data_IF_421346860382
#
_entry.id   IF_421346860382
#
_cell.length_a   1.000
_cell.length_b   1.000
_cell.length_c   1.000
_cell.angle_alpha   90.00
_cell.angle_beta   90.00
_cell.angle_gamma   90.00
#
_symmetry.space_group_name_H-M   'P 1'
#
loop_
_entity.id
_entity.type
_entity.pdbx_description
1 polymer ?
#
# COMPACT_ATOMS: atom_id res chain seq x y z
N UNK A 1 -21.61 15.30 12.71
CA UNK A 1 -19.91 14.69 13.53
C UNK A 1 -18.89 15.14 12.93
N UNK A 2 -18.28 16.06 13.62
CA UNK A 2 -16.92 16.59 12.88
C UNK A 2 -15.55 15.44 12.62
N UNK A 3 -15.73 15.45 11.50
CA UNK A 3 -14.54 14.47 11.21
C UNK A 3 -13.25 14.41 11.86
N UNK A 4 -12.87 13.67 12.19
CA UNK A 4 -11.21 13.60 12.57
C UNK A 4 -9.99 13.27 11.73
N UNK A 5 -9.56 14.38 11.18
CA UNK A 5 -8.77 14.50 10.09
C UNK A 5 -7.52 13.99 10.57
N UNK A 6 -6.59 14.17 11.87
CA UNK A 6 -5.40 13.13 12.22
C UNK A 6 -5.74 11.71 12.00
N UNK A 7 -6.49 10.97 12.79
CA UNK A 7 -7.50 9.53 12.73
C UNK A 7 -7.49 9.16 11.60
N UNK A 8 -7.98 9.78 10.29
CA UNK A 8 -7.91 9.30 8.86
C UNK A 8 -6.28 9.67 8.27
N UNK A 9 -5.92 11.15 8.65
CA UNK A 9 -4.02 10.83 8.28
C UNK A 9 -3.75 9.40 9.00
N UNK A 10 -4.17 9.10 10.17
CA UNK A 10 -3.12 8.22 10.81
C UNK A 10 -3.20 6.47 10.35
N UNK A 11 -4.94 6.49 9.70
CA UNK A 11 -5.01 5.33 8.88
C UNK A 11 -4.46 5.18 7.57
N UNK A 12 -4.32 6.14 6.63
CA UNK A 12 -3.48 6.01 5.90
C UNK A 12 -1.94 6.15 6.39
N UNK A 13 -2.06 6.11 6.99
CA UNK A 13 -0.08 6.26 7.10
C UNK A 13 0.15 5.28 7.41
N UNK A 14 -1.07 3.95 8.55
CA UNK A 14 -1.01 2.89 8.57
C UNK A 14 -1.05 2.01 7.44
N UNK A 15 -1.65 2.46 6.61
CA UNK A 15 -2.09 1.78 5.04
C UNK A 15 -0.93 1.62 3.68
N UNK A 16 -0.22 2.95 4.40
CA UNK A 16 1.07 3.16 3.28
C UNK A 16 2.09 2.56 4.18
N UNK A 17 2.62 2.08 5.49
CA UNK A 17 3.60 1.49 5.82
C UNK A 17 3.54 0.08 5.96
N UNK A 18 1.90 -0.61 5.91
CA UNK A 18 1.50 -1.96 5.29
C UNK A 18 2.15 -2.04 3.97
N UNK A 19 1.83 -1.03 2.87
CA UNK A 19 2.20 -1.10 1.57
C UNK A 19 4.25 -1.47 1.48
N UNK A 20 4.39 -0.67 2.24
CA UNK A 20 5.88 -0.51 2.23
C UNK A 20 6.53 -1.86 2.43
N UNK A 21 5.83 -2.59 3.90
CA UNK A 21 6.56 -3.92 4.64
C UNK A 21 6.03 -5.23 3.21
N UNK A 22 5.28 -4.98 2.70
CA UNK A 22 4.26 -5.88 1.92
C UNK A 22 4.54 -5.72 0.36
N UNK A 23 5.53 -4.94 0.01
CA UNK A 23 6.06 -4.90 -1.45
C UNK A 23 7.96 -5.07 -1.12
N UNK A 24 7.96 -4.85 -0.07
CA UNK A 24 9.64 -4.83 0.56
C UNK A 24 9.94 -6.84 0.68
N UNK A 25 8.63 -7.44 0.83
CA UNK A 25 8.92 -9.20 1.43
C UNK A 25 8.64 -9.09 -0.22
N UNK A 26 7.26 -8.40 -0.96
CA UNK A 26 7.12 -9.25 -2.99
C UNK A 26 8.48 -9.35 -3.38
N UNK A 27 8.97 -8.30 -3.03
CA UNK A 27 10.37 -8.11 -3.63
C UNK A 27 11.72 -8.90 -3.22
N UNK A 28 11.67 -9.47 -2.34
CA UNK A 28 12.49 -10.81 -1.48
C UNK A 28 11.99 -12.12 -2.29
N UNK A 29 10.60 -12.38 -2.40
CA UNK A 29 10.33 -13.53 -2.79
C UNK A 29 9.92 -13.87 -4.22
N UNK A 30 10.05 -12.52 -5.22
CA UNK A 30 10.12 -12.56 -6.57
C UNK A 30 11.35 -13.33 -6.99
N UNK A 31 11.32 -13.46 -8.59
CA UNK A 31 12.61 -14.31 -8.98
C UNK A 31 12.75 -13.61 -10.20
N UNK A 32 12.30 -12.39 -11.24
CA UNK A 32 12.28 -11.83 -12.14
C UNK A 32 12.93 -10.33 -11.57
N UNK A 33 13.85 -10.25 -12.13
CA UNK A 33 14.58 -9.07 -11.42
C UNK A 33 14.10 -7.57 -11.52
N UNK A 34 13.34 -7.53 -12.93
CA UNK A 34 13.11 -6.41 -13.35
C UNK A 34 11.46 -6.37 -12.38
N UNK A 35 11.01 -7.31 -11.88
CA UNK A 35 9.74 -7.52 -10.67
C UNK A 35 10.41 -7.06 -9.43
N UNK A 36 11.28 -7.54 -9.23
CA UNK A 36 12.25 -7.22 -7.77
C UNK A 36 12.43 -5.35 -7.42
N UNK A 37 13.05 -5.24 -8.81
CA UNK A 37 13.03 -3.82 -9.07
C UNK A 37 11.50 -3.10 -8.82
N UNK A 38 10.65 -3.20 -9.51
CA UNK A 38 9.46 -2.09 -9.59
C UNK A 38 8.52 -2.65 -8.11
N UNK A 39 9.02 -3.55 -7.36
CA UNK A 39 8.44 -3.88 -6.75
C UNK A 39 9.07 -3.07 -5.02
N UNK A 40 10.34 -3.00 -4.88
CA UNK A 40 11.08 -2.10 -4.17
C UNK A 40 10.98 -0.76 -4.57
N UNK A 41 10.66 -0.35 -5.79
CA UNK A 41 10.08 1.77 -6.46
C UNK A 41 8.94 1.63 -5.82
N UNK A 42 8.10 0.45 -5.34
CA UNK A 42 6.88 0.80 -4.63
C UNK A 42 6.61 0.64 -3.56
N UNK A 43 7.63 -0.02 -2.83
CA UNK A 43 8.21 0.41 -1.11
C UNK A 43 8.32 1.52 -1.17
N UNK A 44 9.48 2.03 -2.05
CA UNK A 44 10.37 3.52 -1.56
C UNK A 44 8.59 4.33 -1.74
N UNK A 45 7.66 4.77 -2.23
CA UNK A 45 7.02 4.99 -2.95
C UNK A 45 5.83 5.22 -1.65
N UNK A 46 5.42 4.13 -1.09
CA UNK A 46 5.04 4.23 0.05
C UNK A 46 5.52 4.49 1.29
N UNK A 47 7.43 4.31 1.53
CA UNK A 47 8.10 4.94 2.55
C UNK A 47 7.41 6.66 2.40
N UNK A 48 7.80 7.10 0.93
CA UNK A 48 7.28 8.67 0.99
C UNK A 48 6.00 9.30 1.18
N UNK A 49 4.87 8.43 0.84
CA UNK A 49 3.23 8.65 1.52
C UNK A 49 3.21 8.93 2.84
N UNK A 50 3.50 7.38 3.54
CA UNK A 50 3.49 7.49 5.02
C UNK A 50 4.51 8.73 5.60
N UNK A 51 5.57 9.44 5.19
CA UNK A 51 6.42 10.81 5.69
C UNK A 51 5.28 11.85 5.55
N UNK A 52 5.02 11.71 3.97
CA UNK A 52 4.19 13.11 4.06
C UNK A 52 2.85 12.95 4.63
N UNK A 53 2.25 12.33 5.00
CA UNK A 53 1.15 11.77 5.89
C UNK A 53 1.06 12.24 7.60
N UNK A 54 2.55 11.56 7.68
CA UNK A 54 3.11 11.72 9.19
C UNK A 54 3.26 13.50 9.15
N UNK A 55 3.89 14.11 8.28
CA UNK A 55 3.75 15.61 8.59
C UNK A 55 2.87 16.72 8.39
N UNK A 56 1.88 16.50 7.89
CA UNK A 56 0.50 16.53 7.58
C UNK A 56 -0.36 16.39 9.42
N UNK A 57 -0.29 15.04 9.79
CA UNK A 57 -0.24 14.66 11.07
C UNK A 57 0.55 15.35 11.52
N UNK A 58 1.40 15.97 12.39
CA UNK A 58 2.15 17.11 12.84
C UNK A 58 1.68 18.29 12.70
N UNK A 59 1.48 19.01 11.66
CA UNK A 59 1.37 20.03 11.40
C UNK A 59 -0.15 20.31 12.15
N UNK A 60 -1.18 19.21 11.82
CA UNK A 60 -2.16 19.60 12.75
C UNK A 60 -2.56 19.31 14.07
N UNK A 61 -1.30 19.38 15.19
CA UNK A 61 -0.84 18.91 16.33
C UNK A 61 -1.18 17.62 16.57
N UNK A 62 -1.08 16.72 15.52
CA UNK A 62 -1.69 15.11 16.48
C UNK A 62 0.05 14.36 16.34
N UNK A 63 -0.05 13.12 16.94
CA UNK A 63 0.61 12.23 17.10
C UNK A 63 0.79 11.65 15.69
N UNK A 64 1.56 11.46 14.79
CA UNK A 64 1.77 10.63 13.68
C UNK A 64 2.13 9.41 14.39
N UNK A 65 1.22 7.87 13.70
CA UNK A 65 1.13 7.22 13.68
C UNK A 65 2.90 6.39 12.94
N UNK A 66 3.38 5.61 13.57
CA UNK A 66 5.26 5.38 13.06
C UNK A 66 4.77 3.80 12.47
N UNK A 67 3.80 2.58 13.01
CA UNK A 67 3.98 1.42 12.60
C UNK A 67 2.52 1.27 11.62
N UNK A 68 2.84 -0.17 10.92
CA UNK A 68 1.43 -0.80 10.12
C UNK A 68 0.70 -1.41 11.67
N UNK A 69 -0.46 -1.18 10.52
CA UNK A 69 -1.69 -1.43 11.36
C UNK A 69 -1.57 -2.66 12.01
N UNK A 70 -1.75 -2.81 13.69
CA UNK A 70 -1.72 -4.23 14.32
C UNK A 70 -2.70 -5.18 13.46
N UNK A 71 -4.19 -4.47 12.62
CA UNK A 71 -4.97 -5.14 11.77
C UNK A 71 -4.31 -5.51 10.43
N UNK A 72 -3.55 -4.35 9.57
CA UNK A 72 -3.14 -4.73 8.25
C UNK A 72 -1.95 -5.64 7.60
N UNK A 73 -1.17 -5.36 8.58
CA UNK A 73 -0.07 -6.26 8.76
C UNK A 73 -0.04 -8.03 8.72
N UNK A 74 -1.49 -8.13 10.01
CA UNK A 74 -1.29 -9.58 10.40
C UNK A 74 -2.56 -10.03 9.39
N UNK A 75 -3.48 -9.48 9.48
CA UNK A 75 -4.55 -10.24 9.14
C UNK A 75 -5.31 -10.80 7.72
N UNK A 76 -4.71 -10.53 6.30
CA UNK A 76 -5.02 -10.98 4.66
C UNK A 76 -3.52 -11.01 4.31
N UNK A 77 -2.77 -11.47 4.13
CA UNK A 77 -1.45 -12.10 3.92
C UNK A 77 -0.41 -12.87 4.07
N UNK A 78 -0.32 -12.45 5.61
CA UNK A 78 1.24 -13.05 5.88
C UNK A 78 1.01 -14.44 6.91
N UNK A 79 -0.20 -14.46 7.27
CA UNK A 79 -0.54 -16.09 8.03
C UNK A 79 -0.56 -17.27 7.10
N UNK A 80 -0.44 -17.24 5.65
CA UNK A 80 -0.19 -18.39 4.71
C UNK A 80 1.42 -18.20 4.17
N UNK A 81 1.83 -16.56 4.34
CA UNK A 81 3.28 -16.37 4.08
C UNK A 81 4.37 -17.39 4.76
N UNK A 82 3.46 -18.30 5.51
CA UNK A 82 5.34 -18.98 6.50
C UNK A 82 5.45 -20.34 5.84
N UNK A 83 4.45 -21.02 5.13
CA UNK A 83 4.87 -22.19 4.80
C UNK A 83 5.48 -22.63 3.11
N UNK A 84 5.04 -21.76 2.57
CA UNK A 84 6.24 -22.01 1.58
C UNK A 84 7.10 -20.76 0.80
N UNK A 85 8.24 -20.70 1.35
CA UNK A 85 9.47 -20.35 1.27
C UNK A 85 10.66 -20.67 0.11
N UNK A 86 10.14 -20.40 -1.21
CA UNK A 86 11.35 -21.18 -2.26
C UNK A 86 9.78 -21.76 -3.27
N UNK A 87 8.72 -21.82 -3.18
CA UNK A 87 7.71 -22.36 -4.56
C UNK A 87 6.54 -21.63 -4.87
N UNK A 88 6.56 -19.51 -4.86
CA UNK A 88 5.34 -19.26 -4.93
C UNK A 88 6.21 -18.75 -6.58
N UNK A 89 4.92 -18.29 -7.14
CA UNK A 89 5.82 -18.33 -8.78
C UNK A 89 5.41 -16.94 -8.74
N UNK A 90 5.99 -16.24 -9.44
CA UNK A 90 5.82 -14.14 -9.66
C UNK A 90 4.59 -13.85 -9.85
N UNK A 91 3.85 -14.74 -10.53
CA UNK A 91 2.14 -14.45 -10.94
C UNK A 91 1.50 -14.61 -8.97
N UNK A 92 1.77 -15.52 -8.56
CA UNK A 92 1.33 -15.64 -7.48
C UNK A 92 1.42 -14.59 -6.23
N UNK A 93 2.51 -13.63 -6.47
CA UNK A 93 3.27 -13.00 -5.44
C UNK A 93 2.29 -11.34 -6.04
N UNK A 94 2.51 -11.39 -7.55
CA UNK A 94 1.18 -10.19 -7.92
C UNK A 94 0.07 -10.28 -7.74
N UNK A 95 -0.52 -11.60 -7.53
CA UNK A 95 -2.22 -11.56 -7.48
C UNK A 95 -2.00 -10.98 -5.65
N UNK A 96 -1.23 -11.58 -4.96
CA UNK A 96 -1.64 -10.92 -3.39
C UNK A 96 -1.02 -9.33 -3.14
N UNK A 97 0.32 -8.57 -4.11
CA UNK A 97 0.30 -7.38 -4.03
C UNK A 97 -1.35 -6.59 -4.54
N UNK A 98 -1.69 -7.63 -5.56
CA UNK A 98 -2.68 -6.90 -6.29
C UNK A 98 -4.19 -6.69 -4.94
N UNK A 99 -4.53 -7.88 -3.75
CA UNK A 99 -5.47 -7.50 -2.90
C UNK A 99 -5.06 -6.59 -1.91
N UNK A 100 -3.84 -6.19 -1.92
CA UNK A 100 -3.13 -5.51 -1.13
C UNK A 100 -3.42 -4.14 -1.11
N UNK A 101 -3.12 -3.52 -2.83
CA UNK A 101 -3.62 -2.52 -3.01
C UNK A 101 -4.74 -2.17 -3.43
N UNK A 102 -5.72 -2.70 -3.51
CA UNK A 102 -7.23 -3.09 -3.21
C UNK A 102 -7.63 -2.69 -1.94
N UNK A 103 -6.90 -2.87 -1.15
CA UNK A 103 -6.94 -2.36 0.41
C UNK A 103 -6.63 -0.87 0.18
N UNK A 104 -5.19 -1.00 -0.04
CA UNK A 104 -5.02 0.61 -0.24
C UNK A 104 -6.25 1.88 -1.02
N UNK A 105 -6.68 1.24 -1.92
CA UNK A 105 -7.84 2.06 -2.72
C UNK A 105 -8.92 2.16 -2.29
N UNK A 106 -9.44 1.09 -1.66
CA UNK A 106 -10.55 1.23 -1.03
C UNK A 106 -10.63 2.58 0.48
N UNK A 107 -9.42 2.27 1.29
CA UNK A 107 -9.00 3.17 2.22
C UNK A 107 -8.63 4.96 2.13
N UNK A 108 -7.88 4.85 0.62
CA UNK A 108 -7.91 6.21 0.55
C UNK A 108 -9.34 6.88 -0.47
N UNK A 109 -9.89 6.28 -1.21
CA UNK A 109 -11.49 6.20 -1.18
C UNK A 109 -12.76 6.72 -0.26
N UNK A 110 -12.37 5.82 0.88
CA UNK A 110 -12.70 6.19 2.45
C UNK A 110 -12.56 7.37 2.96
N UNK A 111 -11.75 8.09 2.72
CA UNK A 111 -10.46 8.99 3.45
C UNK A 111 -11.25 10.35 2.64
N UNK A 112 -11.45 10.54 1.05
CA UNK A 112 -11.78 11.20 0.45
C UNK A 112 -13.34 11.42 0.86
N UNK A 113 -13.98 10.50 1.21
CA UNK A 113 -15.14 10.91 1.49
C UNK A 113 -15.50 11.59 2.82
N UNK A 114 -14.44 11.72 3.67
CA UNK A 114 -14.91 12.67 4.84
C UNK A 114 -14.41 14.15 4.48
N UNK A 115 -14.67 15.06 5.40
CA UNK A 115 -14.46 16.42 5.15
C UNK A 115 -13.04 16.69 5.48
N UNK A 116 -11.84 16.94 4.89
CA UNK A 116 -10.89 17.17 4.94
C UNK A 116 -10.53 18.43 4.60
N UNK A 117 -9.93 19.44 5.03
CA UNK A 117 -9.08 20.72 4.85
C UNK A 117 -8.53 20.54 3.27
N UNK A 118 -8.59 21.62 2.36
CA UNK A 118 -8.23 22.05 1.27
C UNK A 118 -6.73 21.73 0.74
N UNK A 119 -6.37 21.60 1.73
CA UNK A 119 -4.19 21.43 1.65
C UNK A 119 -4.17 19.38 1.66
N UNK A 120 -5.02 19.55 3.26
CA UNK A 120 -5.30 17.76 3.12
C UNK A 120 -5.48 16.58 1.99
N UNK A 121 -6.72 17.48 1.79
CA UNK A 121 -7.71 16.74 0.13
C UNK A 121 -6.47 17.02 -0.74
N UNK A 122 -5.66 18.02 -0.67
CA UNK A 122 -5.23 17.76 -1.99
C UNK A 122 -3.77 16.91 -2.11
N UNK A 123 -3.61 16.36 -1.13
CA UNK A 123 -2.06 15.58 -0.99
C UNK A 123 -2.95 14.44 -1.02
N UNK A 124 -4.05 13.89 -0.53
CA UNK A 124 -4.49 12.06 -0.30
C UNK A 124 -5.59 12.33 -1.90
N UNK A 125 -5.75 13.03 -2.67
CA UNK A 125 -6.19 12.96 -3.99
C UNK A 125 -4.66 12.34 -5.03
N UNK A 126 -3.36 13.20 -4.50
CA UNK A 126 -2.28 12.81 -5.20
C UNK A 126 -1.64 11.37 -4.94
N UNK A 127 -1.57 11.08 -3.72
CA UNK A 127 -1.57 9.83 -3.29
C UNK A 127 -2.71 8.65 -4.09
N UNK A 128 -3.79 8.71 -4.02
CA UNK A 128 -5.19 8.01 -4.21
C UNK A 128 -4.79 7.76 -6.13
N UNK A 129 -4.17 9.08 -6.26
CA UNK A 129 -4.21 8.66 -8.00
C UNK A 129 -2.98 7.93 -8.19
N UNK A 130 -1.98 7.96 -7.45
CA UNK A 130 -0.79 7.22 -7.29
C UNK A 130 -1.01 5.86 -7.25
N UNK A 131 -2.01 5.18 -6.04
CA UNK A 131 -2.66 3.91 -5.68
C UNK A 131 -3.32 3.26 -7.29
N UNK A 132 -4.31 4.31 -7.39
CA UNK A 132 -4.56 4.15 -8.61
C UNK A 132 -3.91 3.30 -9.79
N UNK A 133 -3.09 4.00 -10.25
CA UNK A 133 -1.89 3.64 -11.03
C UNK A 133 -1.30 2.50 -10.84
N UNK A 134 -0.90 2.30 -9.48
CA UNK A 134 -0.27 1.24 -8.74
C UNK A 134 -1.20 0.06 -9.54
N UNK A 135 -2.48 0.11 -8.44
CA UNK A 135 -2.83 -1.49 -8.92
C UNK A 135 -2.93 -1.53 -10.32
N UNK A 136 -3.40 -0.54 -11.03
CA UNK A 136 -3.40 -1.26 -12.34
C UNK A 136 -2.38 -1.66 -13.18
N UNK A 137 -0.89 -1.32 -12.88
CA UNK A 137 0.17 -1.31 -12.96
C UNK A 137 0.31 -3.29 -12.87
N UNK A 138 0.19 -3.42 -11.18
CA UNK A 138 -0.17 -4.82 -10.49
C UNK A 138 -0.78 -5.56 -11.10
N UNK A 139 -1.73 -5.49 -11.47
CA UNK A 139 -2.80 -5.90 -12.24
C UNK A 139 -2.48 -6.68 -13.70
N UNK A 140 -2.27 -5.73 -14.60
CA UNK A 140 -1.57 -5.92 -15.40
C UNK A 140 -0.23 -6.83 -15.95
N UNK A 141 0.98 -6.65 -14.91
CA UNK A 141 1.75 -7.64 -15.00
C UNK A 141 1.05 -8.69 -14.25
N UNK A 142 0.24 -9.03 -13.40
CA UNK A 142 -0.22 -10.65 -13.03
C UNK A 142 -0.77 -11.26 -14.59
N UNK A 143 -1.46 -10.10 -14.65
CA UNK A 143 -2.42 -11.29 -16.15
C UNK A 143 -1.32 -11.70 -17.32
N UNK A 144 -0.44 -10.24 -17.45
CA UNK A 144 1.07 -11.16 -18.10
C UNK A 144 1.44 -12.16 -17.93
N UNK A 145 1.90 -12.67 -16.90
CA UNK A 145 2.60 -13.64 -16.37
C UNK A 145 1.65 -14.78 -16.26
N UNK A 146 0.81 -14.36 -16.28
CA UNK A 146 -0.82 -15.55 -16.33
C UNK A 146 -0.43 -16.29 -17.13
N UNK A 147 -0.43 -15.39 -18.25
CA UNK A 147 -0.29 -15.32 -19.84
C UNK A 147 0.95 -16.12 -20.27
N UNK A 148 1.91 -16.07 -19.64
CA UNK A 148 3.55 -16.84 -19.62
C UNK A 148 3.32 -18.29 -19.49
N UNK A 149 2.40 -18.68 -18.62
CA UNK A 149 1.99 -19.71 -18.23
C UNK A 149 1.35 -20.86 -18.90
N UNK A 150 1.00 -20.53 -20.40
CA UNK A 150 0.09 -21.62 -21.18
C UNK A 150 0.58 -21.38 -22.29
#
# INVERSE_FOLDING_TARGET
>A
MSTNVIAVLNQLVETSKDGEQGFLKAAEDAHDTKLKELLRARADTCTRAARELQDLVMQLGGKPESGGSVSGALHRGWVDLKSAVGSRTDHAILADCEKGEDVAKKRYGEALEKELPADVRAVVEQQYQGVLKNHDRIRDLRDQYAAMKS
#
